data_IF_339368329035
#
_entry.id   IF_339368329035
#
_cell.length_a   1.000
_cell.length_b   1.000
_cell.length_c   1.000
_cell.angle_alpha   90.00
_cell.angle_beta   90.00
_cell.angle_gamma   90.00
#
_symmetry.space_group_name_H-M   'P 1'
#
loop_
_entity.id
_entity.type
_entity.pdbx_description
1 polymer ?
#
# COMPACT_ATOMS: atom_id res chain seq x y z
N UNK A 1 0.99 -1.68 42.32
CA UNK A 1 2.08 -0.95 42.14
C UNK A 1 3.05 -1.78 40.50
N UNK A 2 2.59 -1.09 39.68
CA UNK A 2 3.33 -1.16 37.98
C UNK A 2 5.12 -1.70 38.57
N UNK A 3 5.51 -2.29 37.57
CA UNK A 3 7.00 -3.17 37.58
C UNK A 3 7.69 -2.13 37.45
N UNK A 4 8.66 -1.99 38.46
CA UNK A 4 9.81 -0.79 38.12
C UNK A 4 10.43 -0.43 36.54
N UNK A 5 10.40 -1.18 35.39
CA UNK A 5 10.46 -0.26 34.33
C UNK A 5 9.23 0.18 33.57
N UNK A 6 8.11 -0.11 33.98
CA UNK A 6 6.75 0.67 33.74
C UNK A 6 7.31 2.33 33.79
N UNK A 7 7.48 2.15 35.17
CA UNK A 7 7.36 3.37 35.91
C UNK A 7 8.32 4.72 34.90
N UNK A 8 9.51 3.80 34.83
CA UNK A 8 10.44 4.70 34.14
C UNK A 8 9.91 4.61 32.59
N UNK A 9 9.15 3.93 32.10
CA UNK A 9 8.62 4.33 30.32
C UNK A 9 8.12 5.47 30.61
N UNK A 10 6.88 5.18 31.64
CA UNK A 10 5.70 6.50 31.73
C UNK A 10 6.94 7.61 31.94
N UNK A 11 7.80 8.06 32.80
CA UNK A 11 8.12 9.44 33.16
C UNK A 11 9.35 10.03 32.06
N UNK A 12 9.94 8.88 31.08
CA UNK A 12 10.22 8.89 29.90
C UNK A 12 9.66 9.78 28.94
N UNK A 13 8.10 9.27 28.31
CA UNK A 13 7.21 10.01 27.80
C UNK A 13 7.01 11.10 28.58
N UNK A 14 6.68 11.59 29.93
CA UNK A 14 6.17 13.08 30.31
C UNK A 14 7.41 13.60 30.00
N UNK A 15 8.87 13.52 30.06
CA UNK A 15 9.90 14.15 29.92
C UNK A 15 10.32 14.54 28.93
N UNK A 16 10.14 13.91 27.23
CA UNK A 16 10.45 14.58 26.22
C UNK A 16 9.41 14.85 25.58
N UNK A 17 7.58 14.56 26.32
CA UNK A 17 6.64 15.81 25.84
C UNK A 17 6.84 16.99 26.02
N UNK A 18 7.43 17.33 27.37
CA UNK A 18 7.64 18.80 27.99
C UNK A 18 8.87 19.33 27.62
N UNK A 19 9.91 18.65 27.23
CA UNK A 19 11.48 18.92 26.51
C UNK A 19 10.66 19.82 25.83
N UNK A 20 9.91 19.14 24.80
CA UNK A 20 9.75 20.01 23.28
C UNK A 20 9.99 19.09 22.07
N UNK A 21 10.43 17.37 22.54
CA UNK A 21 11.09 16.49 21.81
C UNK A 21 10.02 16.20 20.19
N UNK A 22 8.51 16.49 20.42
CA UNK A 22 7.80 16.15 19.41
C UNK A 22 8.03 17.59 18.32
N UNK A 23 8.37 18.56 17.90
CA UNK A 23 9.11 19.01 17.06
C UNK A 23 10.28 18.52 16.24
N UNK A 24 11.08 17.54 16.62
CA UNK A 24 11.42 16.99 16.39
C UNK A 24 12.11 15.77 15.91
N UNK A 25 11.32 14.80 16.48
CA UNK A 25 10.52 13.27 16.25
C UNK A 25 9.07 13.15 16.04
N UNK A 26 9.00 12.05 14.70
CA UNK A 26 7.83 11.90 14.62
C UNK A 26 6.90 10.75 15.60
N UNK A 27 7.96 9.94 16.67
CA UNK A 27 7.70 9.40 17.48
C UNK A 27 7.15 10.31 18.93
N UNK A 28 7.92 11.03 19.36
CA UNK A 28 7.60 12.13 20.52
C UNK A 28 6.49 12.70 20.21
N UNK A 29 6.08 13.25 18.64
CA UNK A 29 4.53 13.98 17.90
C UNK A 29 3.24 12.89 18.62
N UNK A 30 3.74 11.88 18.10
CA UNK A 30 2.35 10.97 18.06
C UNK A 30 2.26 10.27 19.65
N UNK A 31 3.69 10.43 20.54
CA UNK A 31 3.23 10.48 22.39
C UNK A 31 2.27 11.67 22.19
N UNK A 32 2.74 12.78 21.88
CA UNK A 32 1.96 13.60 22.71
C UNK A 32 0.84 14.13 22.46
N UNK A 33 0.21 13.18 20.82
CA UNK A 33 -1.14 13.17 20.92
C UNK A 33 -2.01 12.18 21.40
N UNK A 34 -1.08 11.16 21.75
CA UNK A 34 -2.01 10.33 22.51
C UNK A 34 -2.00 11.51 24.13
N UNK A 35 -0.84 11.44 24.59
CA UNK A 35 -1.33 12.09 25.53
C UNK A 35 -2.20 13.46 26.08
N UNK A 36 -2.26 14.06 25.19
CA UNK A 36 -2.89 15.50 25.17
C UNK A 36 -4.01 15.38 24.36
N UNK A 37 -4.05 15.39 22.65
CA UNK A 37 -5.44 15.18 21.86
C UNK A 37 -6.50 14.20 22.75
N UNK A 38 -5.78 12.34 22.96
CA UNK A 38 -6.43 11.55 23.53
C UNK A 38 -6.83 11.30 24.79
N UNK A 39 -5.74 12.36 25.81
CA UNK A 39 -6.34 11.82 27.37
C UNK A 39 -5.89 10.96 27.15
N UNK A 40 -4.98 9.99 26.85
CA UNK A 40 -4.31 8.18 27.10
C UNK A 40 -3.12 8.47 28.74
N UNK A 41 -3.06 8.19 29.45
CA UNK A 41 -1.74 7.76 30.91
C UNK A 41 -0.81 6.77 29.80
N UNK A 42 0.24 6.68 30.08
CA UNK A 42 1.27 5.40 29.05
C UNK A 42 1.39 4.67 30.66
N UNK A 43 0.72 4.81 31.94
CA UNK A 43 0.60 3.99 32.69
C UNK A 43 -0.42 3.17 33.12
N UNK A 44 -1.93 3.59 32.33
CA UNK A 44 -2.78 2.91 32.05
C UNK A 44 -2.32 1.33 31.92
N UNK A 45 -3.35 0.54 32.39
CA UNK A 45 -3.26 -1.05 32.71
C UNK A 45 -3.96 -1.98 32.74
N UNK A 46 -5.59 -1.04 31.67
CA UNK A 46 -6.29 -1.78 31.16
C UNK A 46 -5.77 -2.82 30.17
N UNK A 47 -7.15 -3.79 29.98
CA UNK A 47 -6.87 -5.07 28.78
C UNK A 47 -7.36 -3.74 26.79
N UNK A 48 -7.11 -4.36 26.34
CA UNK A 48 -7.14 -4.08 24.93
C UNK A 48 -8.61 -4.06 24.38
N UNK A 49 -8.95 -3.03 24.45
CA UNK A 49 -10.02 -2.93 23.85
C UNK A 49 -10.72 -3.96 22.75
N UNK A 50 -11.98 -4.60 23.01
CA UNK A 50 -12.23 -5.42 21.65
C UNK A 50 -13.92 -5.41 21.22
N UNK A 51 -14.35 -4.97 19.82
CA UNK A 51 -15.61 -5.31 19.20
C UNK A 51 -16.17 -6.11 19.76
N UNK A 52 -17.64 -6.10 19.81
CA UNK A 52 -18.25 -6.91 19.86
C UNK A 52 -18.73 -8.08 19.12
N UNK A 53 -19.24 -9.29 18.37
CA UNK A 53 -19.17 -10.01 17.18
C UNK A 53 -19.90 -9.07 16.70
N UNK A 54 -21.10 -8.76 16.87
CA UNK A 54 -21.89 -8.04 15.73
C UNK A 54 -21.00 -6.62 15.05
N UNK A 55 -19.98 -5.83 15.84
CA UNK A 55 -19.24 -4.89 15.72
C UNK A 55 -18.16 -5.61 14.02
N UNK A 56 -17.23 -6.54 14.89
CA UNK A 56 -16.31 -7.01 14.01
C UNK A 56 -16.89 -8.11 13.01
N UNK A 57 -18.16 -8.43 12.67
CA UNK A 57 -18.56 -8.53 11.62
C UNK A 57 -19.45 -7.65 10.56
N UNK A 58 -19.73 -6.48 10.92
CA UNK A 58 -19.64 -5.10 10.00
C UNK A 58 -18.82 -4.46 9.89
N UNK A 59 -17.42 -4.99 10.73
CA UNK A 59 -16.11 -3.85 9.90
C UNK A 59 -15.35 -5.15 8.62
N UNK A 60 -15.85 -6.77 8.79
CA UNK A 60 -15.56 -7.59 7.90
C UNK A 60 -16.08 -7.52 6.58
N UNK A 61 -17.11 -7.49 7.01
CA UNK A 61 -18.48 -7.00 5.67
C UNK A 61 -17.87 -5.32 4.56
N UNK A 62 -17.42 -5.01 5.57
CA UNK A 62 -16.56 -2.94 4.72
C UNK A 62 -15.47 -3.72 3.91
N UNK A 63 -14.83 -4.48 4.58
CA UNK A 63 -13.13 -4.55 4.11
C UNK A 63 -13.57 -5.85 3.10
N UNK A 64 -14.84 -6.97 2.86
CA UNK A 64 -14.81 -8.09 2.14
C UNK A 64 -14.10 -8.07 1.07
N UNK A 65 -14.17 -7.11 0.34
CA UNK A 65 -13.09 -7.00 -1.16
C UNK A 65 -11.78 -7.15 -1.06
N UNK A 66 -11.16 -5.97 0.47
CA UNK A 66 -9.95 -5.63 0.39
C UNK A 66 -9.65 -6.91 1.18
N UNK A 67 -9.78 -7.96 2.09
CA UNK A 67 -9.49 -9.19 2.65
C UNK A 67 -9.50 -10.17 1.23
N UNK A 68 -10.49 -10.42 0.55
CA UNK A 68 -10.03 -11.27 -0.72
C UNK A 68 -8.83 -11.19 -1.93
N UNK A 69 -8.71 -9.69 -1.92
CA UNK A 69 -7.40 -8.98 -2.52
C UNK A 69 -6.47 -9.40 -1.80
N UNK A 70 -6.08 -9.21 -0.33
CA UNK A 70 -4.81 -9.51 0.30
C UNK A 70 -4.47 -10.63 0.78
N UNK A 71 -5.35 -12.04 0.57
CA UNK A 71 -5.34 -13.54 1.22
C UNK A 71 -3.67 -13.85 0.45
N UNK A 72 -3.36 -14.01 -0.67
CA UNK A 72 -2.14 -14.10 -1.60
C UNK A 72 -0.97 -13.82 -0.94
N UNK A 73 -1.05 -12.06 -0.71
CA UNK A 73 0.11 -11.30 -0.34
C UNK A 73 0.35 -11.49 0.96
N UNK A 74 -0.91 -11.91 2.33
CA UNK A 74 -0.67 -11.97 3.59
C UNK A 74 -0.14 -13.41 3.77
N UNK A 75 -0.21 -14.25 3.03
CA UNK A 75 -0.03 -15.63 2.99
C UNK A 75 1.59 -15.51 2.61
N UNK A 76 1.25 -15.09 1.19
CA UNK A 76 3.57 -15.32 1.41
C UNK A 76 4.24 -14.43 2.30
N UNK A 77 3.54 -13.40 3.02
CA UNK A 77 4.54 -12.76 4.20
C UNK A 77 4.29 -13.33 5.31
N UNK A 78 3.46 -13.94 5.81
CA UNK A 78 3.25 -14.72 6.89
C UNK A 78 4.51 -15.80 6.33
N UNK A 79 4.71 -16.41 4.86
CA UNK A 79 5.88 -17.61 5.21
C UNK A 79 6.89 -17.07 4.73
N UNK A 80 6.70 -15.95 5.00
CA UNK A 80 8.14 -15.32 5.08
C UNK A 80 8.43 -14.53 6.48
N UNK A 81 7.65 -14.64 7.40
CA UNK A 81 7.97 -14.11 9.01
C UNK A 81 7.54 -14.88 10.38
N UNK A 82 6.66 -15.99 9.76
CA UNK A 82 6.08 -16.83 10.73
C UNK A 82 6.98 -17.90 11.45
N UNK A 83 7.92 -17.99 10.85
CA UNK A 83 8.90 -19.08 10.93
C UNK A 83 10.24 -18.57 12.53
N UNK A 84 10.03 -16.92 12.13
CA UNK A 84 10.72 -16.00 13.54
C UNK A 84 9.56 -15.55 14.63
N UNK A 85 8.53 -15.96 14.46
CA UNK A 85 7.73 -15.59 15.60
C UNK A 85 6.77 -14.26 15.24
N UNK A 86 6.27 -13.88 14.64
CA UNK A 86 5.42 -13.00 13.88
C UNK A 86 4.13 -13.30 13.35
N UNK A 87 3.22 -12.92 13.79
CA UNK A 87 1.89 -13.05 13.06
C UNK A 87 1.66 -11.58 12.07
N UNK A 88 0.66 -12.03 11.27
CA UNK A 88 0.19 -10.84 10.11
C UNK A 88 -0.87 -10.25 10.27
N UNK A 89 -1.34 -9.02 10.66
CA UNK A 89 -2.69 -8.59 11.01
C UNK A 89 -2.79 -7.61 9.50
N UNK A 90 -4.32 -7.71 9.03
CA UNK A 90 -4.93 -6.96 8.21
C UNK A 90 -5.89 -6.41 8.77
N UNK A 91 -5.67 -4.66 9.15
CA UNK A 91 -6.90 -3.96 9.72
C UNK A 91 -7.50 -2.99 9.32
N UNK A 92 -8.40 -2.31 9.55
CA UNK A 92 -9.59 -1.55 8.69
C UNK A 92 -8.94 0.58 9.39
N UNK A 93 -9.33 1.22 8.09
CA UNK A 93 -8.71 2.13 8.49
C UNK A 93 -9.08 2.73 10.14
N UNK A 94 -9.79 2.31 10.56
CA UNK A 94 -10.59 2.72 12.10
C UNK A 94 -9.54 1.83 13.26
N UNK A 95 -8.35 1.09 12.39
CA UNK A 95 -7.10 0.56 13.13
C UNK A 95 -7.82 -0.41 14.06
N UNK A 96 -8.79 -1.46 13.43
CA UNK A 96 -9.21 -2.69 13.45
C UNK A 96 -8.88 -3.92 13.09
N UNK A 97 -8.03 -4.82 13.52
CA UNK A 97 -7.79 -6.19 12.90
C UNK A 97 -9.10 -7.14 12.23
N UNK A 98 -9.16 -6.95 11.39
CA UNK A 98 -10.05 -7.98 10.40
C UNK A 98 -10.01 -9.55 10.24
N UNK A 99 -8.62 -9.65 9.41
CA UNK A 99 -7.92 -10.95 8.93
C UNK A 99 -6.40 -11.10 10.10
N UNK A 100 -6.07 -12.38 10.13
CA UNK A 100 -4.79 -12.54 10.99
C UNK A 100 -4.55 -13.78 9.94
N UNK A 101 -2.85 -14.13 10.10
CA UNK A 101 -2.00 -15.35 10.02
C UNK A 101 -1.26 -15.08 11.23
N UNK A 102 -0.57 -16.36 12.11
CA UNK A 102 -0.06 -16.72 13.08
C UNK A 102 -0.33 -18.15 13.45
N UNK A 103 0.67 -18.77 14.19
CA UNK A 103 1.05 -20.14 14.60
C UNK A 103 0.31 -20.54 16.23
N UNK A 104 -0.39 -21.05 15.64
CA UNK A 104 -1.26 -21.89 16.69
C UNK A 104 -0.31 -21.99 18.08
N UNK A 105 0.94 -22.35 18.51
CA UNK A 105 1.82 -22.29 19.29
C UNK A 105 1.70 -20.76 19.97
N UNK A 106 1.70 -20.09 19.41
CA UNK A 106 1.64 -18.41 19.81
C UNK A 106 0.04 -17.72 19.65
N UNK A 107 -1.03 -18.63 19.63
CA UNK A 107 -2.16 -18.02 19.67
C UNK A 107 -2.96 -17.34 21.14
N UNK A 108 -2.26 -18.15 22.83
CA UNK A 108 -2.83 -17.46 23.61
C UNK A 108 -1.80 -16.47 23.80
N UNK A 109 -0.87 -16.25 23.69
CA UNK A 109 -0.19 -15.20 23.62
C UNK A 109 -0.13 -13.89 22.60
N UNK A 110 -0.76 -13.98 21.14
CA UNK A 110 -1.21 -13.19 20.61
C UNK A 110 -2.76 -12.63 21.02
N UNK A 111 -3.58 -13.61 21.74
CA UNK A 111 -4.72 -13.06 22.18
C UNK A 111 -4.89 -12.28 23.81
N UNK A 112 -3.79 -12.78 24.26
CA UNK A 112 -3.62 -11.95 25.54
C UNK A 112 -2.80 -10.06 25.40
N UNK A 113 -2.64 -10.18 24.08
CA UNK A 113 -1.42 -9.22 23.78
C UNK A 113 -2.49 -8.58 22.46
N UNK A 114 -3.71 -8.81 22.22
CA UNK A 114 -4.78 -8.05 21.37
C UNK A 114 -4.08 -8.35 20.24
N UNK A 115 -3.76 -9.14 19.88
CA UNK A 115 -2.89 -9.15 18.32
C UNK A 115 -3.73 -10.09 17.76
N UNK A 116 -5.43 -9.95 17.91
CA UNK A 116 -6.43 -10.29 17.61
C UNK A 116 -7.23 -9.98 16.51
N UNK A 117 -8.54 -10.35 15.83
CA UNK A 117 -9.05 -10.27 15.06
C UNK A 117 -10.42 -9.01 15.76
N UNK A 118 -10.69 -8.12 15.62
CA UNK A 118 -11.80 -7.22 16.59
C UNK A 118 -10.92 -6.11 18.18
N UNK A 119 -9.72 -6.79 18.21
CA UNK A 119 -9.30 -5.85 18.79
C UNK A 119 -8.77 -4.00 18.26
N UNK A 120 -9.05 -3.17 18.81
CA UNK A 120 -8.78 -1.72 18.63
C UNK A 120 -7.69 -1.23 18.77
N UNK A 121 -6.99 -1.12 17.46
CA UNK A 121 -5.20 -0.70 17.72
C UNK A 121 -5.56 1.12 17.56
N UNK A 122 -6.58 1.71 17.21
CA UNK A 122 -6.47 3.08 16.65
C UNK A 122 -5.96 3.93 17.68
N UNK A 123 -4.88 4.98 16.92
CA UNK A 123 -4.15 5.80 18.33
C UNK A 123 -4.96 6.46 19.41
N UNK A 124 -5.80 6.76 18.61
CA UNK A 124 -7.15 6.84 19.83
C UNK A 124 -7.40 6.50 21.06
N UNK A 125 -7.31 5.13 20.81
CA UNK A 125 -7.41 3.93 22.19
C UNK A 125 -6.41 3.44 22.89
N UNK A 126 -5.17 3.13 22.22
CA UNK A 126 -3.78 2.16 22.65
C UNK A 126 -3.02 3.47 22.57
N UNK A 127 -3.50 4.61 22.20
CA UNK A 127 -1.92 5.78 22.32
C UNK A 127 -0.95 5.38 20.60
N UNK A 128 0.62 5.44 20.69
CA UNK A 128 1.43 4.88 19.91
C UNK A 128 1.52 3.60 19.97
N UNK A 129 1.18 3.01 18.43
CA UNK A 129 0.97 1.73 18.39
C UNK A 129 1.46 1.29 16.92
N UNK A 130 2.05 0.45 16.09
CA UNK A 130 1.82 0.01 14.92
C UNK A 130 0.76 0.32 13.97
N UNK A 131 -0.46 0.09 14.49
CA UNK A 131 -1.35 0.29 13.47
C UNK A 131 -2.04 1.49 13.13
N UNK A 132 -2.49 1.90 14.89
CA UNK A 132 -3.15 3.34 14.91
C UNK A 132 -2.28 4.52 14.12
N UNK A 133 -0.67 4.45 14.57
CA UNK A 133 -0.23 4.95 14.09
C UNK A 133 0.37 5.98 13.09
N UNK A 134 0.42 4.16 12.38
CA UNK A 134 0.36 3.91 11.22
C UNK A 134 -0.66 4.78 9.95
N UNK A 135 -1.86 4.54 10.37
CA UNK A 135 -3.18 4.70 9.91
C UNK A 135 -2.94 6.95 9.63
N UNK A 136 -2.90 7.26 11.27
CA UNK A 136 -2.82 8.41 11.88
C UNK A 136 -1.21 9.34 10.83
N UNK A 137 -0.45 8.26 10.85
CA UNK A 137 0.64 9.32 9.61
C UNK A 137 0.49 8.76 8.11
N UNK A 138 -0.35 8.19 8.18
CA UNK A 138 -0.49 7.91 6.14
C UNK A 138 1.09 7.68 5.53
N UNK A 139 1.71 6.30 6.20
CA UNK A 139 2.70 5.91 5.92
C UNK A 139 3.44 4.47 6.85
N UNK A 140 4.17 3.91 6.30
CA UNK A 140 4.87 3.00 6.58
C UNK A 140 6.09 3.30 7.84
N UNK A 141 5.75 2.30 8.54
CA UNK A 141 6.55 2.37 9.94
C UNK A 141 7.38 1.37 11.03
N UNK A 142 7.77 1.65 11.97
CA UNK A 142 7.96 0.44 13.11
C UNK A 142 7.67 1.27 14.16
N UNK A 143 6.97 0.71 15.26
CA UNK A 143 6.96 1.01 16.69
C UNK A 143 7.67 -0.41 17.35
N UNK A 144 9.03 -0.24 17.57
CA UNK A 144 9.48 -1.25 18.39
C UNK A 144 9.59 -0.79 20.00
N UNK A 145 8.99 -1.81 21.10
CA UNK A 145 9.37 -2.08 22.28
C UNK A 145 8.65 -0.78 22.74
N UNK A 146 9.88 0.01 24.02
CA UNK A 146 9.47 1.46 24.60
C UNK A 146 9.27 2.62 23.51
N UNK A 147 8.88 2.25 21.92
CA UNK A 147 8.30 3.36 21.66
C UNK A 147 6.72 3.29 21.47
N UNK A 148 6.49 2.69 22.28
CA UNK A 148 4.76 2.20 22.37
C UNK A 148 4.20 2.92 23.45
N UNK A 149 2.99 3.89 23.07
CA UNK A 149 2.66 4.39 23.91
C UNK A 149 2.65 3.67 25.61
N UNK A 150 1.62 2.99 25.30
CA UNK A 150 1.44 1.86 26.41
C UNK A 150 2.10 1.22 27.38
N UNK A 151 2.79 1.10 28.75
CA UNK A 151 3.51 0.42 29.41
C UNK A 151 3.25 -0.78 28.39
N UNK A 152 1.81 -1.78 28.84
CA UNK A 152 1.92 -3.14 28.75
C UNK A 152 2.17 -3.57 27.59
N UNK A 153 2.42 -2.54 26.79
CA UNK A 153 3.05 -2.81 25.10
C UNK A 153 4.49 -3.02 24.31
N UNK A 154 5.22 -2.66 25.82
CA UNK A 154 6.49 -2.50 25.54
C UNK A 154 7.42 -3.51 25.01
N UNK A 155 6.45 -5.10 25.20
CA UNK A 155 7.25 -5.70 25.06
C UNK A 155 6.94 -6.32 23.31
N UNK A 156 6.13 -5.69 22.48
CA UNK A 156 5.75 -5.42 21.30
C UNK A 156 6.79 -4.95 20.43
N UNK A 157 7.10 -5.70 19.22
CA UNK A 157 7.30 -4.85 18.14
C UNK A 157 6.55 -4.98 16.93
N UNK A 158 6.01 -4.03 16.33
CA UNK A 158 5.08 -3.47 15.28
C UNK A 158 5.56 -3.16 13.88
N UNK A 159 5.51 -3.55 13.16
CA UNK A 159 6.00 -2.87 11.51
C UNK A 159 4.76 -2.78 10.63
N UNK A 160 4.34 -1.77 10.31
CA UNK A 160 3.01 -1.61 9.80
C UNK A 160 3.56 -0.90 8.36
N UNK A 161 2.54 -0.86 7.35
CA UNK A 161 2.57 -0.19 6.18
C UNK A 161 1.19 0.08 6.00
N UNK A 162 0.67 1.27 5.85
CA UNK A 162 -0.25 1.62 4.64
C UNK A 162 -1.06 1.10 3.28
N UNK A 163 -2.38 0.70 3.40
CA UNK A 163 -2.67 0.15 2.00
C UNK A 163 -3.95 1.40 1.88
N UNK A 164 -3.93 1.88 0.10
CA UNK A 164 -4.25 2.46 -0.25
C UNK A 164 -5.42 2.40 -0.98
N UNK A 165 -6.51 2.79 -1.62
CA UNK A 165 -7.55 2.40 -2.41
C UNK A 165 -7.17 2.68 -3.96
N UNK A 166 -7.85 2.78 -5.11
CA UNK A 166 -7.36 2.93 -6.62
C UNK A 166 -7.46 4.51 -6.57
N UNK A 167 -8.01 5.15 -5.69
CA UNK A 167 -8.21 6.69 -5.74
C UNK A 167 -6.92 6.89 -4.38
N UNK A 168 -6.12 6.78 -3.80
CA UNK A 168 -5.04 6.79 -3.57
C UNK A 168 -5.88 7.60 -1.43
N UNK A 169 -6.77 7.00 -1.31
CA UNK A 169 -6.89 7.24 0.17
C UNK A 169 -6.99 5.77 0.56
N UNK A 170 -6.77 6.22 1.81
CA UNK A 170 -5.87 4.81 3.27
C UNK A 170 -7.57 4.00 2.76
N UNK A 171 -7.09 2.61 3.03
CA UNK A 171 -8.36 1.70 2.66
C UNK A 171 -8.01 0.81 4.00
N UNK A 172 -6.60 0.32 4.42
CA UNK A 172 -6.62 -0.71 5.58
C UNK A 172 -4.93 -0.67 5.96
N UNK A 173 -4.26 -1.01 6.89
CA UNK A 173 -3.24 -1.20 7.46
C UNK A 173 -2.81 -2.68 7.25
N UNK A 174 -1.66 -3.07 6.85
CA UNK A 174 -0.44 -4.52 6.88
C UNK A 174 -0.18 -4.25 8.12
N UNK A 175 0.13 -5.17 9.21
CA UNK A 175 1.08 -5.10 10.34
C UNK A 175 1.51 -6.79 10.65
N UNK A 176 3.13 -6.34 10.73
CA UNK A 176 3.29 -8.16 11.07
C UNK A 176 3.78 -7.42 12.57
N UNK A 177 3.75 -7.75 13.54
CA UNK A 177 3.70 -8.01 14.99
C UNK A 177 4.42 -8.90 15.48
N UNK A 178 5.53 -8.64 16.58
CA UNK A 178 6.10 -9.84 17.37
C UNK A 178 6.24 -9.55 18.74
N UNK A 179 5.86 -11.01 19.51
CA UNK A 179 5.91 -10.67 20.83
C UNK A 179 7.31 -10.74 21.57
N UNK A 180 8.55 -11.07 20.88
CA UNK A 180 9.49 -12.20 21.31
C UNK A 180 10.67 -10.91 21.21
N UNK A 181 11.31 -10.67 22.58
CA UNK A 181 12.71 -10.24 22.93
C UNK A 181 13.88 -10.41 22.04
N UNK A 182 14.13 -11.85 21.45
CA UNK A 182 15.69 -11.82 20.63
C UNK A 182 15.21 -11.37 19.06
N UNK A 183 13.96 -10.33 18.58
CA UNK A 183 13.95 -9.38 17.54
C UNK A 183 15.21 -8.98 17.20
N UNK A 184 16.16 -8.96 16.02
CA UNK A 184 17.35 -7.92 16.41
C UNK A 184 16.93 -6.79 15.08
N UNK A 185 17.31 -5.44 15.30
CA UNK A 185 17.39 -4.79 14.55
C UNK A 185 17.45 -4.97 13.21
N UNK A 186 18.10 -5.89 13.04
CA UNK A 186 18.05 -6.75 11.14
C UNK A 186 17.19 -6.87 10.72
N UNK A 187 16.54 -7.54 11.40
CA UNK A 187 15.16 -8.63 10.97
C UNK A 187 13.86 -7.64 10.88
N UNK A 188 14.37 -6.26 12.01
CA UNK A 188 12.99 -5.48 12.06
C UNK A 188 13.23 -4.94 10.98
N UNK A 189 14.70 -4.36 10.33
CA UNK A 189 14.37 -3.64 8.84
C UNK A 189 14.19 -4.48 7.76
N UNK A 190 13.70 -6.21 7.32
CA UNK A 190 14.17 -7.27 7.07
C UNK A 190 12.57 -7.06 6.87
N UNK A 191 11.86 -7.02 7.73
CA UNK A 191 9.95 -7.55 7.88
C UNK A 191 9.24 -5.92 7.94
N UNK A 192 10.23 -4.96 7.81
CA UNK A 192 9.82 -3.33 6.88
C UNK A 192 9.59 -3.44 5.28
N UNK A 193 10.70 -4.09 5.12
CA UNK A 193 10.98 -4.19 3.44
C UNK A 193 9.75 -5.44 2.90
N UNK A 194 9.27 -6.40 3.90
CA UNK A 194 9.04 -7.42 3.13
C UNK A 194 6.97 -6.92 3.31
N UNK A 195 7.25 -6.18 4.41
CA UNK A 195 5.85 -5.03 4.95
C UNK A 195 5.21 -4.03 3.55
N UNK A 196 6.16 -3.82 3.29
CA UNK A 196 6.03 -2.60 2.10
C UNK A 196 5.59 -3.26 1.43
N UNK A 197 6.51 -4.33 0.81
CA UNK A 197 6.28 -4.97 -0.51
C UNK A 197 4.69 -5.82 -0.97
N UNK A 198 4.36 -6.19 0.46
CA UNK A 198 3.17 -7.11 0.13
C UNK A 198 2.05 -6.02 0.09
N UNK A 199 2.54 -5.03 1.20
CA UNK A 199 1.09 -4.24 0.93
C UNK A 199 1.16 -3.09 -0.34
N UNK A 200 2.05 -3.08 -1.18
CA UNK A 200 2.31 -2.38 -2.40
C UNK A 200 1.55 -3.36 -3.64
N UNK A 201 1.69 -4.70 -3.28
CA UNK A 201 1.03 -5.85 -4.27
C UNK A 201 -0.71 -5.86 -3.84
N UNK A 202 -1.14 -6.00 -2.83
CA UNK A 202 -2.30 -5.47 -2.62
C UNK A 202 -3.15 -4.25 -3.48
N UNK A 203 -2.37 -3.11 -2.69
CA UNK A 203 -2.84 -1.81 -3.87
C UNK A 203 -2.38 -2.33 -5.24
N UNK A 204 -1.67 -2.56 -5.71
CA UNK A 204 -1.33 -3.10 -7.33
C UNK A 204 -2.58 -3.83 -7.81
N UNK A 205 -2.80 -4.89 -6.86
CA UNK A 205 -4.18 -6.06 -7.42
C UNK A 205 -5.39 -5.22 -7.34
N UNK A 206 -5.79 -4.20 -5.80
CA UNK A 206 -6.83 -3.54 -5.98
C UNK A 206 -7.19 -2.73 -7.33
N UNK A 207 -6.26 -2.13 -7.69
CA UNK A 207 -5.77 -0.69 -8.64
C UNK A 207 -5.99 -1.87 -9.88
N UNK A 208 -5.81 -2.77 -10.28
CA UNK A 208 -5.79 -3.77 -11.17
C UNK A 208 -7.29 -3.71 -11.54
N UNK A 209 -7.88 -4.52 -10.40
CA UNK A 209 -9.28 -4.75 -10.20
C UNK A 209 -10.29 -3.57 -10.91
N UNK A 210 -10.01 -2.39 -10.03
CA UNK A 210 -10.82 -1.35 -10.38
C UNK A 210 -10.45 -0.70 -11.99
N UNK A 211 -9.71 -1.24 -12.78
CA UNK A 211 -9.55 -0.59 -14.13
C UNK A 211 -9.11 -1.67 -14.97
N UNK A 212 -10.45 -2.90 -14.93
CA UNK A 212 -10.30 -4.12 -15.51
C UNK A 212 -10.07 -4.19 -17.17
N UNK A 213 -10.45 -3.19 -18.04
CA UNK A 213 -10.35 -2.65 -19.35
C UNK A 213 -9.06 -2.24 -19.56
N UNK A 214 -8.31 -1.72 -18.89
CA UNK A 214 -7.60 -0.32 -18.59
C UNK A 214 -5.93 -0.98 -19.00
N UNK A 215 -5.00 -0.45 -19.66
CA UNK A 215 -3.89 -0.78 -19.90
C UNK A 215 -3.04 -0.12 -18.72
N UNK A 216 -2.68 -0.99 -17.33
CA UNK A 216 -1.59 -0.53 -16.21
C UNK A 216 -0.26 -0.90 -16.69
N UNK A 217 0.46 0.72 -16.72
CA UNK A 217 1.09 1.13 -16.75
C UNK A 217 2.16 1.37 -15.76
N UNK A 218 3.46 1.18 -15.70
CA UNK A 218 4.41 2.06 -14.37
C UNK A 218 4.67 3.42 -14.84
N UNK A 219 3.98 4.09 -13.80
CA UNK A 219 5.31 5.50 -13.49
C UNK A 219 6.18 5.56 -13.35
N UNK A 220 6.84 6.88 -13.83
CA UNK A 220 8.34 7.50 -13.23
C UNK A 220 8.08 7.71 -11.86
N UNK A 221 8.86 6.83 -11.12
CA UNK A 221 8.73 7.49 -9.43
C UNK A 221 10.14 7.16 -8.86
N UNK A 222 10.65 7.85 -7.97
CA UNK A 222 12.25 7.94 -7.40
C UNK A 222 11.90 6.64 -6.39
N UNK A 223 11.00 6.25 -6.31
CA UNK A 223 11.22 5.06 -5.73
C UNK A 223 10.94 3.77 -6.48
N UNK A 224 12.18 3.29 -6.98
CA UNK A 224 12.56 2.38 -8.11
C UNK A 224 11.68 1.29 -7.95
N UNK A 225 11.05 1.17 -6.56
CA UNK A 225 10.43 -0.27 -6.06
C UNK A 225 8.81 -0.79 -6.50
N UNK A 226 8.49 -0.17 -7.56
CA UNK A 226 7.53 -0.27 -8.72
C UNK A 226 5.83 -0.17 -7.86
N UNK A 227 5.45 0.62 -6.85
CA UNK A 227 4.04 0.83 -6.79
C UNK A 227 3.52 2.18 -7.02
N UNK A 228 4.29 2.92 -8.34
CA UNK A 228 3.73 3.47 -9.37
C UNK A 228 3.25 3.25 -10.49
N UNK A 229 1.48 3.36 -10.06
CA UNK A 229 0.81 2.59 -11.59
C UNK A 229 -0.22 3.72 -11.52
N UNK A 230 -0.59 3.67 -13.42
CA UNK A 230 -1.46 4.43 -13.90
C UNK A 230 -2.26 3.51 -14.77
N UNK A 231 -3.39 3.92 -14.96
CA UNK A 231 -4.54 3.31 -15.71
C UNK A 231 -4.58 4.55 -16.92
N UNK A 232 -4.75 3.50 -18.48
CA UNK A 232 -4.55 4.11 -19.35
C UNK A 232 -5.56 3.47 -20.12
N UNK A 233 -6.96 4.52 -20.58
CA UNK A 233 -7.80 3.73 -21.17
C UNK A 233 -7.53 3.62 -23.03
N UNK A 234 -8.19 2.80 -23.64
CA UNK A 234 -7.94 2.78 -25.37
C UNK A 234 -7.77 3.92 -25.53
N UNK A 235 -8.44 5.13 -25.78
CA UNK A 235 -7.85 6.03 -26.49
C UNK A 235 -6.32 7.36 -25.67
N UNK A 236 -5.21 6.14 -25.24
CA UNK A 236 -4.44 6.65 -24.67
C UNK A 236 -4.00 7.92 -22.97
N UNK A 237 -5.91 7.77 -22.78
CA UNK A 237 -6.13 8.52 -21.78
C UNK A 237 -5.69 8.10 -20.31
N UNK A 238 -5.22 8.65 -19.04
CA UNK A 238 -4.99 8.23 -18.08
C UNK A 238 -6.47 8.60 -17.14
N UNK A 239 -6.60 7.55 -16.91
CA UNK A 239 -7.95 7.74 -16.16
C UNK A 239 -8.13 7.04 -14.85
N UNK A 240 -7.06 6.70 -14.35
CA UNK A 240 -6.74 6.21 -12.69
C UNK A 240 -5.27 6.33 -12.38
N UNK A 241 -4.92 6.53 -10.98
CA UNK A 241 -3.38 6.28 -10.38
C UNK A 241 -2.84 5.89 -9.27
N UNK A 242 -2.55 4.86 -8.91
CA UNK A 242 -2.24 4.80 -7.45
C UNK A 242 -1.62 5.71 -6.22
N UNK A 243 -1.70 5.94 -5.07
CA UNK A 243 -1.51 7.15 -4.61
C UNK A 243 0.08 7.22 -4.41
N UNK A 244 1.27 6.39 -4.95
CA UNK A 244 2.90 6.97 -5.20
C UNK A 244 2.52 7.50 -6.45
N UNK A 245 2.06 6.94 -7.91
CA UNK A 245 2.04 7.59 -8.91
C UNK A 245 1.69 9.21 -9.06
N UNK A 246 0.30 9.13 -7.87
CA UNK A 246 -0.04 10.64 -7.94
C UNK A 246 0.67 11.15 -7.31
N UNK A 247 1.18 10.76 -6.49
CA UNK A 247 2.77 11.94 -5.57
C UNK A 247 3.29 11.82 -6.14
N UNK A 248 4.07 11.31 -7.16
CA UNK A 248 5.24 11.45 -7.86
C UNK A 248 5.02 12.10 -9.26
N UNK A 249 3.83 12.83 -9.52
CA UNK A 249 3.20 13.13 -10.85
C UNK A 249 2.75 14.37 -10.38
N UNK A 250 2.17 14.56 -9.08
CA UNK A 250 1.45 15.79 -8.29
C UNK A 250 0.20 15.67 -9.51
N UNK A 251 -0.32 14.31 -9.49
CA UNK A 251 -2.04 14.40 -9.78
C UNK A 251 -2.95 14.56 -8.98
N UNK A 252 -3.63 15.26 -9.08
CA UNK A 252 -4.94 15.79 -8.24
C UNK A 252 -6.36 15.43 -8.67
N UNK A 253 -7.23 14.88 -8.46
CA UNK A 253 -8.43 14.10 -8.73
C UNK A 253 -9.00 14.91 -10.16
N UNK A 254 -8.87 16.25 -9.82
CA UNK A 254 -9.19 16.95 -10.72
C UNK A 254 -8.57 16.52 -12.27
N UNK A 255 -7.06 16.72 -11.95
CA UNK A 255 -6.20 15.84 -13.31
C UNK A 255 -6.75 15.25 -13.73
N UNK A 256 -6.86 13.88 -13.16
CA UNK A 256 -7.28 12.47 -13.88
C UNK A 256 -8.83 12.92 -14.55
N UNK A 257 -9.84 13.76 -14.21
CA UNK A 257 -11.10 13.90 -14.62
C UNK A 257 -11.02 14.92 -16.35
N UNK A 258 -9.78 15.60 -16.33
CA UNK A 258 -9.38 16.23 -17.37
C UNK A 258 -9.15 15.42 -18.68
N UNK A 259 -8.96 14.45 -18.59
CA UNK A 259 -8.31 13.77 -19.77
C UNK A 259 -7.02 13.92 -20.07
N UNK A 260 -6.17 13.30 -19.24
CA UNK A 260 -4.69 13.94 -19.93
C UNK A 260 -4.02 12.51 -20.38
N UNK A 261 -3.10 13.04 -21.75
CA UNK A 261 -2.58 11.90 -22.57
C UNK A 261 -1.14 11.00 -21.46
N UNK A 262 -1.64 9.62 -21.37
CA UNK A 262 0.00 8.91 -20.87
C UNK A 262 0.90 9.06 -21.47
N UNK A 263 1.19 9.95 -23.09
CA UNK A 263 2.35 10.00 -23.17
C UNK A 263 3.42 11.46 -22.77
N UNK A 264 2.12 12.50 -22.24
CA UNK A 264 2.86 13.87 -21.86
C UNK A 264 3.29 13.57 -20.29
N UNK A 265 2.12 12.45 -19.39
CA UNK A 265 2.89 12.08 -18.64
C UNK A 265 4.21 11.17 -18.01
N UNK A 266 4.23 10.30 -19.11
CA UNK A 266 5.56 9.71 -19.07
C UNK A 266 6.55 10.21 -19.79
N UNK A 267 6.55 11.25 -19.96
CA UNK A 267 7.50 12.45 -20.72
C UNK A 267 7.77 12.18 -22.06
N UNK A 268 7.50 10.99 -22.67
CA UNK A 268 7.14 10.78 -24.11
C UNK A 268 7.17 12.18 -25.23
N UNK A 269 7.73 13.31 -24.80
CA UNK A 269 7.13 14.30 -25.80
C UNK A 269 7.85 14.53 -27.30
N UNK A 270 6.70 13.46 -27.92
CA UNK A 270 6.55 14.00 -29.43
C UNK A 270 5.97 15.05 -29.82
N UNK A 271 6.37 15.31 -31.20
CA UNK A 271 5.75 16.68 -32.02
C UNK A 271 4.50 15.62 -32.04
N UNK A 272 3.33 16.40 -32.19
CA UNK A 272 2.03 15.86 -32.40
C UNK A 272 1.64 15.35 -33.93
N UNK A 273 2.53 15.63 -34.40
CA UNK A 273 2.47 14.98 -36.10
C UNK A 273 3.49 14.22 -36.31
N UNK A 274 4.30 13.78 -35.38
CA UNK A 274 4.93 12.80 -35.33
C UNK A 274 4.48 11.26 -34.46
N UNK A 275 3.96 12.05 -33.75
CA UNK A 275 2.84 11.23 -32.75
C UNK A 275 1.86 10.56 -33.82
N UNK A 276 0.91 11.05 -34.74
CA UNK A 276 -0.26 10.66 -35.09
C UNK A 276 0.51 9.76 -36.22
N UNK A 277 1.78 9.91 -37.28
CA UNK A 277 2.44 9.24 -37.72
C UNK A 277 2.87 7.88 -37.06
N UNK A 278 3.27 8.34 -35.64
CA UNK A 278 4.01 6.84 -35.19
C UNK A 278 2.90 6.01 -34.91
N UNK A 279 2.02 6.56 -34.65
CA UNK A 279 0.61 5.81 -33.97
C UNK A 279 0.09 4.98 -34.97
N UNK A 280 0.39 5.65 -36.41
CA UNK A 280 -0.40 4.82 -37.29
C UNK A 280 0.43 4.03 -38.16
N UNK A 281 1.98 4.26 -37.99
CA UNK A 281 2.84 3.22 -38.16
C UNK A 281 2.66 1.83 -36.96
N UNK A 282 2.48 2.24 -35.90
CA UNK A 282 2.17 1.17 -34.72
C UNK A 282 0.78 0.13 -34.83
N UNK A 283 -0.25 0.90 -35.39
CA UNK A 283 -1.41 0.51 -36.12
C UNK A 283 -1.18 -1.05 -36.93
N UNK A 284 -0.46 -0.46 -38.23
CA UNK A 284 0.18 -1.41 -39.11
C UNK A 284 0.84 -2.54 -38.63
N UNK A 285 2.05 -2.00 -37.86
CA UNK A 285 2.70 -3.11 -37.27
C UNK A 285 2.20 -4.28 -36.52
N UNK A 286 1.20 -4.03 -36.10
CA UNK A 286 0.21 -4.90 -35.17
C UNK A 286 -0.54 -5.63 -35.92
N UNK A 287 -1.16 -4.90 -36.93
CA UNK A 287 -1.98 -5.69 -37.92
C UNK A 287 -1.02 -6.94 -38.94
N UNK A 288 0.20 -6.59 -39.32
CA UNK A 288 0.93 -7.33 -39.94
C UNK A 288 1.51 -8.53 -38.88
N UNK A 289 2.35 -7.89 -37.84
CA UNK A 289 2.35 -8.85 -36.72
C UNK A 289 1.02 -10.29 -36.44
N UNK A 290 0.22 -9.96 -36.88
CA UNK A 290 -1.21 -10.54 -35.89
C UNK A 290 -1.54 -11.78 -37.13
N UNK A 291 -1.21 -11.45 -38.67
CA UNK A 291 -1.27 -12.23 -39.82
C UNK A 291 0.66 -12.54 -40.50
N UNK A 292 1.32 -12.86 -39.76
CA UNK A 292 2.82 -13.22 -39.69
C UNK A 292 3.31 -12.53 -41.11
N UNK A 293 2.98 -11.87 -41.22
CA UNK A 293 3.97 -10.49 -42.03
C UNK A 293 3.00 -10.31 -43.76
N UNK A 294 1.53 -10.97 -43.73
CA UNK A 294 0.75 -11.14 -45.13
C UNK A 294 0.54 -9.96 -45.21
N UNK A 295 0.63 -9.16 -45.76
CA UNK A 295 0.32 -7.66 -46.42
C UNK A 295 -1.42 -7.55 -46.59
N UNK A 296 -1.94 -8.67 -47.77
CA UNK A 296 -3.10 -8.75 -48.38
C UNK A 296 -4.01 -9.16 -46.93
N UNK A 297 -3.82 -9.86 -46.04
CA UNK A 297 -4.67 -10.51 -44.88
C UNK A 297 -4.77 -8.97 -43.97
N UNK A 298 -3.55 -8.45 -43.96
CA UNK A 298 -3.55 -7.14 -42.85
C UNK A 298 -4.32 -6.02 -43.29
N UNK A 299 -4.12 -5.91 -44.76
CA UNK A 299 -4.95 -4.81 -44.78
C UNK A 299 -6.44 -5.21 -45.32
N UNK A 300 -7.25 -6.67 -45.41
CA UNK A 300 -8.27 -6.69 -44.74
C UNK A 300 -8.65 -6.64 -43.15
N UNK A 301 -7.92 -7.15 -42.33
CA UNK A 301 -8.24 -6.55 -40.94
C UNK A 301 -7.85 -5.22 -40.56
N UNK A 302 -7.40 -3.98 -41.36
CA UNK A 302 -7.43 -2.81 -41.05
C UNK A 302 -8.62 -2.44 -41.39
N UNK A 303 -9.42 -2.83 -42.88
CA UNK A 303 -10.50 -2.46 -43.50
C UNK A 303 -10.30 -1.35 -44.43
N UNK A 304 -8.92 -1.60 -45.19
CA UNK A 304 -8.24 -0.94 -46.48
C UNK A 304 -7.79 -1.46 -47.45
N UNK A 305 -7.62 -0.91 -48.73
CA UNK A 305 -7.47 -1.43 -49.83
C UNK A 305 -6.11 -2.04 -49.43
N UNK A 306 -5.30 -2.79 -50.58
CA UNK A 306 -4.08 -3.74 -50.09
C UNK A 306 -3.04 -2.69 -51.02
N UNK A 307 -3.43 -1.62 -51.93
CA UNK A 307 -2.71 -0.30 -52.45
C UNK A 307 -2.70 0.63 -51.50
N UNK A 308 -3.96 0.70 -50.59
CA UNK A 308 -3.58 2.07 -49.97
C UNK A 308 -2.61 1.40 -48.60
N UNK A 309 -2.68 0.30 -48.33
CA UNK A 309 -1.56 -0.35 -47.32
C UNK A 309 -0.30 -0.13 -47.91
N UNK A 310 0.11 -0.44 -49.10
CA UNK A 310 2.01 -0.19 -49.57
C UNK A 310 2.19 1.09 -49.57
N UNK A 311 0.90 1.93 -50.07
CA UNK A 311 1.10 3.38 -49.48
C UNK A 311 2.17 3.77 -48.22
N UNK A 312 0.88 3.92 -47.34
CA UNK A 312 1.55 4.04 -46.15
C UNK A 312 2.87 3.00 -45.41
N UNK A 313 3.12 1.58 -45.80
CA UNK A 313 4.17 1.11 -45.49
C UNK A 313 5.31 1.93 -46.05
N UNK A 314 5.19 1.89 -47.43
CA UNK A 314 6.20 3.46 -48.25
C UNK A 314 6.92 4.55 -46.98
N UNK A 315 5.61 5.29 -46.95
CA UNK A 315 5.08 6.77 -46.06
C UNK A 315 6.23 6.69 -45.12
N UNK A 316 5.67 5.72 -44.06
CA UNK A 316 6.25 5.39 -43.13
C UNK A 316 7.46 4.14 -42.61
N UNK A 317 8.32 4.48 -43.78
CA UNK A 317 9.41 3.57 -44.21
C UNK A 317 9.43 2.39 -42.90
N UNK A 318 8.15 1.87 -43.33
CA UNK A 318 8.36 0.51 -42.71
C UNK A 318 8.81 -0.65 -43.63
N UNK A 319 10.08 -1.22 -42.32
CA UNK A 319 11.05 -2.44 -42.97
C UNK A 319 10.31 -3.60 -42.85
N UNK A 320 10.46 -4.54 -43.77
CA UNK A 320 9.44 -5.58 -44.05
C UNK A 320 10.17 -6.68 -42.80
N UNK A 321 10.25 -7.15 -41.95
CA UNK A 321 10.58 -8.51 -41.57
C UNK A 321 10.54 -10.01 -42.80
N UNK A 322 11.51 -10.06 -43.46
CA UNK A 322 11.90 -11.12 -44.01
C UNK A 322 10.83 -12.48 -43.50
#
# INVERSE_FOLDING_TARGET
MGAPQDRIHADRIHSEIETGGAARSALVASWRRSARLYGLDPAETGSVQTLSDHELRTARQRMERVVSIAQASMDRLYMAVGGVGCCVLLADSEGVPVERRGAAGDDDTFYDWGLWTGAVWSEAVEGTNGIGTCIAEQRALTIHRDQHFHTRNIGLSCTVAPIHDHQGRLMAALDVSSCRSDLTEAFVQLISVAVIDAARRIEAENFRQAFPDARIVLAPSADRTGGALIAVDKDDLVIGATRAARLSLDLTDEALLTALPAADLLGWNADPREDMAESERGVILRAIARVDGNVSSAAKLLGISRATLHRKLNRLKIIRPN
#
